data_IF_356229698116
#
_entry.id   IF_356229698116
#
_cell.length_a   1.000
_cell.length_b   1.000
_cell.length_c   1.000
_cell.angle_alpha   90.00
_cell.angle_beta   90.00
_cell.angle_gamma   90.00
#
_symmetry.space_group_name_H-M   'P 1'
#
loop_
_entity.id
_entity.type
_entity.pdbx_description
1 polymer ?
#
# COMPACT_ATOMS: atom_id res chain seq x y z
N UNK A 1 23.86 7.02 8.71
CA UNK A 1 25.25 7.67 8.97
C UNK A 1 25.95 6.42 9.76
N UNK A 2 26.88 6.30 9.46
CA UNK A 2 28.05 5.68 10.41
C UNK A 2 29.31 6.43 10.59
N UNK A 3 29.13 6.10 12.02
CA UNK A 3 30.41 6.71 12.76
C UNK A 3 31.36 5.71 13.36
N UNK A 4 33.06 5.99 13.09
CA UNK A 4 33.75 4.91 13.86
C UNK A 4 34.88 5.74 14.53
N UNK A 5 34.62 5.46 15.92
CA UNK A 5 35.49 5.70 16.89
C UNK A 5 37.31 4.77 17.13
N UNK A 6 38.18 5.29 16.95
CA UNK A 6 39.46 4.20 17.83
C UNK A 6 39.81 4.82 18.96
N UNK A 7 40.03 4.13 19.86
CA UNK A 7 40.65 4.44 21.14
C UNK A 7 42.32 4.49 21.08
N UNK A 8 42.73 5.19 21.72
CA UNK A 8 44.46 5.29 21.75
C UNK A 8 44.74 3.94 22.30
N UNK A 9 44.36 3.52 23.21
CA UNK A 9 44.71 1.98 23.97
C UNK A 9 44.40 0.60 22.85
N UNK A 10 44.89 -0.08 22.77
CA UNK A 10 44.73 -1.71 21.81
C UNK A 10 43.73 -2.36 22.12
N UNK A 11 43.76 -2.43 23.38
CA UNK A 11 42.64 -3.50 24.69
C UNK A 11 42.58 -2.45 25.17
N UNK A 12 40.77 -2.75 25.78
CA UNK A 12 40.39 -2.85 27.07
C UNK A 12 39.50 -3.92 27.98
N UNK A 13 39.60 -3.88 29.16
CA UNK A 13 38.54 -4.79 30.24
C UNK A 13 37.28 -4.20 29.58
N UNK A 14 36.73 -5.30 29.08
CA UNK A 14 35.27 -5.28 28.80
C UNK A 14 34.39 -5.64 30.70
N UNK A 15 33.42 -5.27 30.18
CA UNK A 15 32.09 -5.56 31.55
C UNK A 15 31.81 -6.62 31.62
N UNK A 16 32.29 -7.79 30.76
CA UNK A 16 31.57 -9.09 30.90
C UNK A 16 32.76 -9.76 31.15
N UNK A 17 32.26 -10.72 31.83
CA UNK A 17 32.94 -12.39 32.45
C UNK A 17 33.01 -13.63 31.69
N UNK A 18 33.79 -14.05 31.96
CA UNK A 18 33.62 -15.46 31.90
C UNK A 18 34.60 -16.50 32.77
N UNK A 19 33.25 -17.36 33.13
CA UNK A 19 34.12 -18.03 34.11
C UNK A 19 35.03 -17.37 36.02
N UNK A 20 34.31 -16.26 36.05
CA UNK A 20 35.15 -15.39 36.89
C UNK A 20 36.48 -14.12 36.39
N UNK A 21 36.37 -14.07 35.61
CA UNK A 21 37.69 -13.73 35.14
C UNK A 21 37.06 -12.86 34.15
N UNK A 22 37.47 -10.76 33.83
CA UNK A 22 36.96 -10.17 32.96
C UNK A 22 37.69 -10.50 31.58
N UNK A 23 36.62 -10.60 30.74
CA UNK A 23 36.96 -10.54 28.87
C UNK A 23 37.71 -8.98 28.67
N UNK A 24 38.80 -9.69 27.96
CA UNK A 24 39.35 -8.29 27.36
C UNK A 24 38.91 -8.59 25.81
N UNK A 25 38.67 -7.25 24.96
CA UNK A 25 38.37 -6.75 24.47
C UNK A 25 39.43 -5.56 23.46
N UNK A 26 39.65 -5.99 21.87
CA UNK A 26 40.40 -5.38 20.97
C UNK A 26 39.31 -4.53 20.40
N UNK A 27 39.56 -2.97 20.63
CA UNK A 27 38.89 -1.77 20.45
C UNK A 27 39.46 -0.99 19.44
N UNK A 28 40.92 -1.32 19.12
CA UNK A 28 41.89 -0.55 18.60
C UNK A 28 41.27 -1.08 16.63
N UNK A 29 40.46 -2.43 16.65
CA UNK A 29 40.54 -2.80 15.46
C UNK A 29 38.92 -2.10 15.24
N UNK A 30 38.63 -1.81 14.12
CA UNK A 30 37.37 -0.85 13.89
C UNK A 30 36.77 -2.06 12.37
N UNK A 31 37.08 -2.70 11.76
CA UNK A 31 37.07 -3.42 10.85
C UNK A 31 35.44 -4.18 11.11
N UNK A 32 35.33 -4.60 12.05
CA UNK A 32 34.24 -5.76 12.08
C UNK A 32 32.73 -4.95 12.98
N UNK A 33 33.14 -3.90 13.78
CA UNK A 33 32.11 -2.25 14.01
C UNK A 33 31.24 -1.89 12.93
N UNK A 34 32.47 -1.64 11.94
CA UNK A 34 32.25 -0.71 10.63
C UNK A 34 31.39 -1.64 10.23
N UNK A 35 31.90 -2.92 9.76
CA UNK A 35 30.50 -3.69 8.88
C UNK A 35 29.36 -4.16 9.82
N UNK A 36 29.76 -4.35 11.13
CA UNK A 36 28.48 -4.44 11.92
C UNK A 36 27.52 -3.09 11.63
N UNK A 37 27.70 -2.10 12.06
CA UNK A 37 26.71 -0.58 11.61
C UNK A 37 26.45 -0.57 10.23
N UNK A 38 27.57 -0.64 9.20
CA UNK A 38 26.94 -0.91 7.96
C UNK A 38 25.50 -1.75 7.01
N UNK A 39 25.96 -3.47 7.93
CA UNK A 39 24.85 -4.01 7.52
C UNK A 39 23.38 -3.67 8.67
N UNK A 40 23.43 -2.89 9.58
CA UNK A 40 22.31 -2.49 10.13
C UNK A 40 21.92 -1.14 9.56
N UNK A 41 22.65 -0.49 8.99
CA UNK A 41 22.22 0.95 8.72
C UNK A 41 21.76 0.88 7.23
N UNK A 42 22.12 -0.08 6.23
CA UNK A 42 22.41 0.02 4.93
C UNK A 42 20.98 -1.02 4.56
N UNK A 43 21.34 -1.80 5.02
CA UNK A 43 20.85 -3.41 4.91
C UNK A 43 19.57 -4.25 5.87
N UNK A 44 19.56 -3.27 6.67
CA UNK A 44 18.39 -3.82 7.90
C UNK A 44 19.10 -5.01 9.48
N UNK A 45 19.94 -5.07 8.46
CA UNK A 45 20.27 -6.64 9.47
C UNK A 45 20.09 -6.32 10.66
N UNK A 46 19.55 -7.03 11.98
CA UNK A 46 19.79 -6.92 13.33
C UNK A 46 20.88 -7.84 13.49
N UNK A 47 21.23 -6.84 14.92
CA UNK A 47 22.62 -7.64 15.28
C UNK A 47 22.05 -9.10 16.16
N UNK A 48 23.35 -9.97 16.17
CA UNK A 48 23.29 -11.63 16.20
C UNK A 48 22.50 -11.57 17.61
N UNK A 49 23.00 -10.82 18.86
CA UNK A 49 22.26 -11.07 20.06
C UNK A 49 20.89 -10.47 20.23
N UNK A 50 19.94 -9.84 19.35
CA UNK A 50 18.81 -9.47 19.87
C UNK A 50 18.06 -10.35 18.85
N UNK A 51 16.94 -10.79 19.59
CA UNK A 51 15.95 -11.76 19.19
C UNK A 51 14.55 -10.56 19.72
N UNK A 52 13.63 -10.92 18.78
CA UNK A 52 12.17 -10.55 19.36
C UNK A 52 11.79 -11.71 20.36
N UNK A 53 10.90 -11.79 21.14
CA UNK A 53 10.25 -12.67 22.08
C UNK A 53 8.61 -12.33 22.11
N UNK A 54 7.64 -12.91 21.71
CA UNK A 54 6.94 -12.90 21.36
C UNK A 54 5.72 -12.69 23.32
N UNK A 55 6.08 -13.75 24.10
CA UNK A 55 6.14 -13.43 24.96
C UNK A 55 6.29 -12.47 25.97
N UNK A 56 7.49 -11.74 25.79
CA UNK A 56 7.71 -10.54 26.67
C UNK A 56 7.05 -9.07 25.98
N UNK A 57 6.47 -9.86 24.43
CA UNK A 57 6.30 -8.36 23.67
C UNK A 57 7.31 -7.90 23.38
N UNK A 58 8.96 -8.17 23.83
CA UNK A 58 10.27 -6.87 23.61
C UNK A 58 11.11 -7.63 23.09
N UNK A 59 12.34 -6.89 22.05
CA UNK A 59 13.63 -7.59 22.15
C UNK A 59 14.16 -7.89 23.32
N UNK A 60 14.82 -9.41 23.30
CA UNK A 60 15.30 -9.96 24.56
C UNK A 60 16.60 -9.98 23.82
N UNK A 61 18.00 -9.69 24.82
CA UNK A 61 19.70 -9.74 24.56
C UNK A 61 19.98 -11.07 24.85
N UNK A 62 20.11 -11.63 24.13
CA UNK A 62 21.11 -12.78 24.23
C UNK A 62 22.15 -12.99 23.59
N UNK A 63 23.31 -13.33 23.96
CA UNK A 63 24.93 -13.18 23.66
C UNK A 63 25.10 -14.67 23.23
N UNK A 64 24.50 -15.89 23.69
CA UNK A 64 24.71 -17.20 22.98
C UNK A 64 25.35 -17.22 21.35
N UNK A 65 24.81 -16.64 20.34
CA UNK A 65 25.29 -16.24 19.20
C UNK A 65 25.77 -15.39 18.82
N UNK A 66 26.59 -14.46 19.76
CA UNK A 66 27.72 -13.28 19.32
C UNK A 66 29.19 -14.14 19.26
N UNK A 67 29.34 -15.39 19.63
CA UNK A 67 30.52 -15.89 19.13
C UNK A 67 30.85 -16.19 18.03
N UNK A 68 30.68 -16.58 17.47
CA UNK A 68 30.29 -17.06 16.32
C UNK A 68 30.52 -16.21 15.35
N UNK A 69 30.54 -16.36 13.71
CA UNK A 69 30.92 -15.25 12.81
C UNK A 69 29.70 -14.51 12.34
N UNK A 70 30.29 -13.58 13.09
CA UNK A 70 29.14 -12.29 12.96
C UNK A 70 29.83 -11.26 13.54
N UNK A 71 30.00 -10.15 12.64
CA UNK A 71 30.29 -8.49 12.98
C UNK A 71 29.53 -8.20 14.03
N UNK A 72 28.49 -8.32 14.80
CA UNK A 72 27.58 -7.82 15.75
C UNK A 72 27.91 -7.99 17.25
N UNK A 73 28.86 -9.41 17.11
CA UNK A 73 29.38 -9.43 18.91
C UNK A 73 30.49 -9.30 19.47
N UNK A 74 30.80 -8.59 20.48
CA UNK A 74 31.98 -8.42 21.07
C UNK A 74 33.20 -8.95 21.19
N UNK A 75 32.98 -10.54 21.03
CA UNK A 75 33.37 -11.79 21.19
C UNK A 75 33.72 -12.13 19.95
N UNK A 76 33.33 -11.85 18.52
CA UNK A 76 33.82 -12.57 17.44
C UNK A 76 34.89 -11.60 16.93
N UNK A 77 36.12 -12.86 16.56
CA UNK A 77 37.38 -12.11 15.86
C UNK A 77 37.16 -12.32 14.47
N UNK A 78 35.85 -12.60 13.87
CA UNK A 78 35.53 -13.08 12.44
C UNK A 78 34.90 -12.00 11.65
N UNK A 79 36.22 -12.05 10.04
CA UNK A 79 35.40 -11.15 9.31
C UNK A 79 34.54 -11.02 8.16
N UNK A 80 33.88 -12.69 8.41
CA UNK A 80 32.77 -13.34 7.02
C UNK A 80 31.60 -12.87 7.87
N UNK A 81 30.74 -12.90 7.13
CA UNK A 81 29.14 -12.64 7.33
C UNK A 81 28.72 -14.30 7.23
N UNK A 82 27.85 -14.79 8.31
CA UNK A 82 27.12 -16.10 8.14
C UNK A 82 25.89 -16.12 7.06
N UNK A 83 26.01 -17.40 7.07
CA UNK A 83 24.39 -17.45 6.15
C UNK A 83 23.28 -16.65 6.31
N UNK A 84 23.17 -16.85 7.57
CA UNK A 84 21.50 -16.03 8.14
C UNK A 84 22.01 -14.59 8.02
N UNK A 85 23.19 -13.97 8.10
CA UNK A 85 23.49 -12.32 7.79
C UNK A 85 23.29 -12.23 6.33
N UNK A 86 24.07 -12.74 5.23
CA UNK A 86 23.99 -12.57 4.30
C UNK A 86 22.42 -13.19 3.61
N UNK A 87 21.67 -13.68 4.15
CA UNK A 87 20.28 -14.04 3.80
C UNK A 87 19.68 -12.93 3.84
N UNK A 88 19.49 -12.49 5.18
CA UNK A 88 18.55 -11.35 6.05
C UNK A 88 19.16 -9.85 4.78
N UNK A 89 20.36 -10.09 4.64
CA UNK A 89 20.78 -8.37 4.02
C UNK A 89 20.11 -8.57 2.68
N UNK A 90 20.15 -9.97 1.98
CA UNK A 90 19.32 -9.43 0.54
C UNK A 90 17.90 -9.42 0.43
N UNK A 91 17.41 -9.86 1.64
CA UNK A 91 16.05 -10.38 1.65
C UNK A 91 15.27 -8.88 1.82
N UNK A 92 15.97 -8.47 2.99
CA UNK A 92 15.90 -6.84 3.47
C UNK A 92 15.49 -5.84 2.71
N UNK A 93 16.15 -5.70 1.64
CA UNK A 93 16.24 -5.40 0.48
C UNK A 93 15.02 -5.43 -0.09
N UNK A 94 14.90 -6.59 -0.82
CA UNK A 94 13.60 -7.14 -1.71
C UNK A 94 12.16 -6.80 -0.93
N UNK A 95 12.50 -7.27 0.30
CA UNK A 95 10.90 -6.74 0.74
C UNK A 95 10.56 -5.02 0.84
N UNK A 96 11.69 -3.81 1.19
CA UNK A 96 11.88 -2.75 1.47
C UNK A 96 11.34 -2.14 -0.40
N UNK A 97 11.95 -3.34 -0.97
CA UNK A 97 11.52 -2.89 -2.69
C UNK A 97 10.03 -2.87 -3.05
N UNK A 98 9.40 -4.08 -2.73
CA UNK A 98 8.53 -4.53 -2.61
C UNK A 98 7.59 -4.18 -1.87
N UNK A 99 7.85 -3.53 -0.95
CA UNK A 99 6.85 -2.77 -0.06
C UNK A 99 6.48 -1.34 -0.75
N UNK A 100 7.85 -0.70 -1.57
CA UNK A 100 7.74 0.56 -2.21
C UNK A 100 6.48 0.43 -3.52
N UNK A 101 6.79 -0.97 -3.88
CA UNK A 101 6.10 -1.33 -5.41
C UNK A 101 4.50 -1.47 -4.96
N UNK A 102 4.26 -2.61 -3.77
CA UNK A 102 2.74 -2.16 -3.39
C UNK A 102 2.29 -0.86 -2.96
N UNK A 103 3.07 -0.18 -2.13
CA UNK A 103 2.99 1.22 -1.47
C UNK A 103 2.11 2.50 -2.91
N UNK A 104 2.95 2.16 -4.45
CA UNK A 104 2.86 2.88 -4.92
C UNK A 104 1.92 2.10 -6.22
N UNK A 105 1.09 1.04 -6.00
CA UNK A 105 0.07 0.40 -6.65
C UNK A 105 -0.93 1.07 -5.74
N UNK A 106 -1.29 0.47 -4.80
CA UNK A 106 -2.16 1.03 -4.02
C UNK A 106 -2.47 2.65 -4.21
N UNK A 107 -1.61 3.67 -3.99
CA UNK A 107 -1.69 5.09 -4.31
C UNK A 107 -1.95 5.45 -5.71
N UNK A 108 -1.89 4.32 -7.22
CA UNK A 108 -2.70 4.42 -7.99
C UNK A 108 -4.00 3.99 -8.55
N UNK A 109 -4.33 2.97 -7.36
CA UNK A 109 -5.60 2.52 -7.31
C UNK A 109 -6.82 3.44 -6.54
N UNK A 110 -6.37 4.36 -4.85
CA UNK A 110 -7.11 5.42 -4.65
C UNK A 110 -7.08 6.37 -5.60
N UNK A 111 -5.65 7.07 -6.25
CA UNK A 111 -6.28 7.83 -7.23
C UNK A 111 -7.33 7.63 -8.12
N UNK A 112 -7.33 6.64 -8.67
CA UNK A 112 -8.40 5.91 -9.94
C UNK A 112 -9.70 5.88 -9.12
N UNK A 113 -9.73 5.46 -8.00
CA UNK A 113 -11.49 5.18 -6.91
C UNK A 113 -11.24 6.64 -7.06
N UNK A 114 -10.64 7.69 -6.51
CA UNK A 114 -11.13 9.38 -6.31
C UNK A 114 -11.77 9.54 -7.49
N UNK A 115 -11.15 9.21 -8.90
CA UNK A 115 -11.70 9.86 -10.13
C UNK A 115 -12.81 9.03 -10.49
N UNK A 116 -13.63 8.31 -9.76
CA UNK A 116 -15.05 7.72 -10.24
C UNK A 116 -14.94 6.33 -10.57
N UNK A 117 -13.45 5.46 -10.07
CA UNK A 117 -13.06 4.21 -10.71
C UNK A 117 -12.68 3.73 -11.91
N UNK A 118 -12.37 2.57 -11.90
CA UNK A 118 -11.98 1.95 -13.52
C UNK A 118 -12.94 2.17 -14.12
N UNK A 119 -13.90 1.94 -14.65
CA UNK A 119 -14.75 1.90 -15.22
C UNK A 119 -15.96 3.57 -15.92
N UNK A 120 -15.34 4.78 -15.29
CA UNK A 120 -15.60 5.69 -15.98
C UNK A 120 -14.47 6.35 -16.25
N UNK A 121 -13.27 6.58 -15.79
CA UNK A 121 -11.56 6.74 -16.01
C UNK A 121 -11.33 5.89 -17.72
N UNK A 122 -11.36 5.11 -17.20
CA UNK A 122 -10.69 3.76 -18.56
C UNK A 122 -11.33 3.46 -19.71
N UNK A 123 -11.46 4.32 -20.52
CA UNK A 123 -12.19 3.79 -21.88
C UNK A 123 -12.12 2.42 -22.48
N UNK A 124 -12.43 2.03 -23.00
CA UNK A 124 -12.88 0.75 -23.61
C UNK A 124 -11.34 0.32 -24.00
N UNK A 125 -10.64 0.73 -24.68
CA UNK A 125 -8.88 0.26 -24.96
C UNK A 125 -8.22 0.39 -23.92
N UNK A 126 -8.30 1.53 -23.20
CA UNK A 126 -7.14 1.27 -21.98
C UNK A 126 -7.27 0.72 -21.30
N UNK A 127 -8.99 0.23 -20.49
CA UNK A 127 -9.31 -0.32 -19.76
C UNK A 127 -8.92 -1.50 -19.80
N UNK A 128 -9.03 -2.58 -21.56
CA UNK A 128 -7.99 -3.66 -21.67
C UNK A 128 -6.65 -4.05 -21.59
N UNK A 129 -5.72 -2.39 -21.72
CA UNK A 129 -4.53 -2.46 -21.16
C UNK A 129 -4.27 -2.56 -20.13
N UNK A 130 -5.11 -1.98 -19.29
CA UNK A 130 -5.08 -2.24 -17.69
C UNK A 130 -5.13 -2.95 -17.30
N UNK A 131 -6.53 -4.00 -17.63
CA UNK A 131 -6.19 -5.26 -16.99
C UNK A 131 -5.15 -6.37 -17.47
N UNK A 132 -4.54 -6.05 -18.53
CA UNK A 132 -3.09 -7.42 -18.90
C UNK A 132 -2.06 -6.56 -18.04
N UNK A 133 -1.94 -5.33 -17.80
CA UNK A 133 -0.99 -5.17 -17.12
C UNK A 133 -0.90 -4.76 -15.57
N UNK A 134 -2.15 -4.96 -15.04
CA UNK A 134 -2.65 -5.05 -13.74
C UNK A 134 -2.48 -6.98 -13.28
N UNK A 135 -2.90 -7.59 -14.50
CA UNK A 135 -2.31 -9.21 -14.41
C UNK A 135 -1.02 -9.64 -14.69
N UNK A 136 -0.34 -8.54 -15.24
CA UNK A 136 1.69 -9.00 -15.29
C UNK A 136 1.94 -8.56 -14.42
N UNK A 137 1.51 -7.68 -13.27
CA UNK A 137 2.02 -7.30 -12.32
C UNK A 137 1.91 -8.33 -10.89
N UNK A 138 0.74 -8.63 -10.96
CA UNK A 138 0.22 -9.35 -10.34
C UNK A 138 1.29 -10.86 -10.11
N UNK A 139 1.15 -11.60 -11.25
CA UNK A 139 2.04 -12.78 -11.63
C UNK A 139 3.16 -12.49 -11.19
N UNK A 140 4.05 -11.05 -11.63
CA UNK A 140 5.53 -10.96 -11.13
C UNK A 140 5.11 -10.81 -9.76
N UNK A 141 4.32 -10.22 -8.94
CA UNK A 141 4.95 -10.50 -7.68
C UNK A 141 4.70 -11.75 -6.76
N UNK A 142 4.13 -12.53 -7.37
CA UNK A 142 3.73 -14.16 -7.23
C UNK A 142 5.10 -14.43 -7.37
N UNK A 143 5.52 -14.66 -8.61
CA UNK A 143 6.73 -15.27 -8.70
C UNK A 143 7.91 -14.59 -7.93
N UNK A 144 7.87 -13.42 -7.39
CA UNK A 144 8.93 -12.78 -6.59
C UNK A 144 9.01 -13.28 -5.55
N UNK A 145 7.41 -13.86 -4.34
CA UNK A 145 7.17 -14.41 -3.32
C UNK A 145 7.41 -16.23 -3.31
N UNK A 146 7.22 -16.61 -4.55
CA UNK A 146 7.42 -18.24 -5.10
C UNK A 146 9.32 -17.95 -5.01
N UNK A 147 10.07 -17.23 -5.45
CA UNK A 147 11.79 -17.32 -5.36
C UNK A 147 12.10 -16.94 -4.13
N UNK A 148 11.22 -16.10 -3.33
CA UNK A 148 11.64 -15.73 -2.31
C UNK A 148 11.96 -16.86 -1.39
N UNK A 149 10.87 -17.69 -1.27
CA UNK A 149 10.66 -18.84 -0.50
C UNK A 149 11.77 -20.16 -0.99
N UNK A 150 12.49 -20.01 -2.13
CA UNK A 150 13.29 -21.05 -2.63
C UNK A 150 14.76 -20.28 -2.51
N UNK A 151 14.96 -19.04 -1.92
CA UNK A 151 15.95 -18.04 -1.46
C UNK A 151 16.87 -17.33 -2.79
N UNK A 152 16.08 -17.85 -3.73
CA UNK A 152 16.44 -17.26 -5.01
C UNK A 152 16.86 -16.19 -5.38
N UNK A 153 17.29 -15.24 -4.69
CA UNK A 153 17.09 -13.64 -4.70
C UNK A 153 17.79 -13.06 -5.75
N UNK A 154 18.05 -13.78 -7.03
CA UNK A 154 18.80 -13.00 -8.25
C UNK A 154 17.19 -13.58 -8.79
N UNK A 155 16.39 -14.16 -8.85
CA UNK A 155 15.33 -14.23 -9.65
C UNK A 155 14.32 -13.59 -9.35
N UNK A 156 13.98 -13.77 -7.83
CA UNK A 156 13.25 -12.49 -7.21
C UNK A 156 12.96 -11.06 -7.72
N UNK A 157 14.75 -10.39 -7.06
CA UNK A 157 14.92 -9.39 -7.93
C UNK A 157 14.80 -9.10 -9.30
N UNK A 158 14.75 -9.82 -10.29
CA UNK A 158 14.77 -9.54 -11.64
C UNK A 158 13.45 -9.78 -12.11
N UNK A 159 12.47 -10.35 -11.06
CA UNK A 159 10.89 -9.99 -11.57
C UNK A 159 10.30 -9.37 -11.16
N UNK A 160 11.26 -8.54 -9.73
CA UNK A 160 10.51 -7.21 -8.96
C UNK A 160 10.64 -5.99 -9.69
N UNK A 161 11.69 -6.12 -10.48
CA UNK A 161 12.32 -5.22 -11.50
C UNK A 161 11.71 -5.10 -12.56
N UNK A 162 11.36 -6.27 -12.95
CA UNK A 162 10.38 -6.30 -14.26
C UNK A 162 8.97 -5.71 -14.03
N UNK A 163 8.74 -5.89 -12.89
CA UNK A 163 7.32 -5.33 -12.62
C UNK A 163 7.25 -3.95 -12.14
N UNK A 164 8.35 -2.96 -11.76
CA UNK A 164 7.92 -1.43 -12.21
C UNK A 164 8.37 -1.03 -13.81
N UNK A 165 8.10 -1.74 -14.00
CA UNK A 165 7.98 -1.39 -15.89
C UNK A 165 6.14 -1.61 -15.72
N UNK A 166 5.79 -2.41 -15.36
CA UNK A 166 4.21 -2.90 -15.18
C UNK A 166 3.58 -1.66 -14.73
N UNK A 167 3.79 -1.30 -13.13
CA UNK A 167 3.52 -0.17 -12.37
C UNK A 167 3.31 1.23 -13.24
N UNK A 168 4.57 1.40 -13.44
CA UNK A 168 5.06 2.62 -14.12
C UNK A 168 4.03 3.03 -15.57
N UNK A 169 3.55 1.94 -16.70
CA UNK A 169 2.32 1.98 -17.41
C UNK A 169 1.41 1.95 -16.62
N UNK A 170 1.09 1.30 -16.13
CA UNK A 170 -0.10 1.33 -15.03
C UNK A 170 -0.34 2.73 -14.72
N UNK A 171 0.73 3.37 -13.98
CA UNK A 171 0.54 4.66 -13.67
C UNK A 171 0.19 5.77 -14.59
N UNK A 172 0.73 5.47 -15.82
CA UNK A 172 0.85 6.65 -17.04
C UNK A 172 -0.70 6.52 -17.56
N UNK A 173 -0.99 5.18 -17.60
CA UNK A 173 -2.79 5.29 -18.47
C UNK A 173 -3.72 5.57 -17.30
N UNK A 174 -3.18 5.71 -16.04
CA UNK A 174 -4.55 6.18 -14.99
C UNK A 174 -4.29 7.65 -15.27
N UNK A 175 -2.76 8.37 -15.13
CA UNK A 175 -2.46 10.15 -15.01
C UNK A 175 -2.87 10.36 -16.32
N UNK A 176 -2.77 9.43 -17.52
CA UNK A 176 -3.34 10.71 -18.65
C UNK A 176 -4.83 10.62 -18.80
N UNK A 177 -5.61 9.13 -18.22
CA UNK A 177 -6.65 9.51 -18.49
C UNK A 177 -7.27 9.90 -17.23
N UNK A 178 -6.80 10.68 -16.07
CA UNK A 178 -7.37 11.37 -15.23
C UNK A 178 -7.05 13.07 -15.51
N UNK A 179 -6.34 13.34 -16.67
CA UNK A 179 -5.71 14.69 -17.14
C UNK A 179 -7.06 14.58 -18.45
N UNK A 180 -7.83 13.89 -18.62
CA UNK A 180 -8.75 13.94 -19.73
C UNK A 180 -9.74 13.94 -19.41
N UNK A 181 -10.35 14.01 -17.71
CA UNK A 181 -11.47 14.28 -17.27
C UNK A 181 -12.35 15.44 -17.18
N UNK A 182 -13.37 16.16 -17.52
CA UNK A 182 -14.06 17.11 -17.82
C UNK A 182 -14.63 17.16 -16.55
N UNK A 183 -14.64 18.00 -16.23
CA UNK A 183 -15.69 18.64 -14.91
C UNK A 183 -16.89 18.83 -14.91
N UNK A 184 -17.65 17.50 -14.97
CA UNK A 184 -19.51 18.06 -15.42
C UNK A 184 -20.02 19.25 -14.25
N UNK A 185 -20.27 20.02 -14.00
CA UNK A 185 -21.08 19.95 -13.43
C UNK A 185 -23.16 19.56 -13.73
N UNK A 186 -22.68 18.55 -12.45
CA UNK A 186 -24.44 18.07 -12.48
C UNK A 186 -25.22 19.17 -11.44
N UNK A 187 -25.63 19.58 -12.14
CA UNK A 187 -26.81 21.01 -11.70
C UNK A 187 -28.32 20.48 -11.23
N UNK A 188 -28.71 20.48 -10.20
CA UNK A 188 -29.84 19.86 -9.78
C UNK A 188 -30.90 19.71 -10.46
N UNK A 189 -31.41 18.25 -10.93
CA UNK A 189 -32.43 18.18 -11.76
C UNK A 189 -33.64 18.49 -11.46
N UNK A 190 -34.41 19.88 -11.81
CA UNK A 190 -35.68 20.24 -11.15
C UNK A 190 -36.36 19.41 -11.17
N UNK A 191 -37.32 19.04 -10.19
CA UNK A 191 -38.41 18.45 -9.61
C UNK A 191 -39.16 18.53 -11.56
N UNK A 192 -39.77 17.01 -11.66
CA UNK A 192 -40.67 16.99 -12.98
C UNK A 192 -41.60 17.67 -12.73
N UNK A 193 -42.22 18.51 -13.69
CA UNK A 193 -43.00 19.16 -14.01
C UNK A 193 -44.63 18.57 -13.67
N UNK A 194 -45.40 19.37 -12.39
CA UNK A 194 -46.35 18.24 -11.87
C UNK A 194 -47.77 18.57 -12.72
N UNK A 195 -47.63 17.69 -13.99
CA UNK A 195 -48.41 17.19 -14.79
C UNK A 195 -49.87 17.02 -13.98
N UNK A 196 -50.00 16.02 -12.98
CA UNK A 196 -50.92 15.54 -12.45
C UNK A 196 -52.04 16.63 -11.53
N UNK A 197 -51.82 17.49 -10.78
CA UNK A 197 -52.18 18.40 -10.25
C UNK A 197 -53.11 19.40 -11.63
N UNK A 198 -52.01 19.79 -12.29
CA UNK A 198 -52.41 20.58 -13.95
C UNK A 198 -53.62 20.56 -14.49
N UNK A 199 -53.56 18.59 -14.60
CA UNK A 199 -54.54 17.97 -15.63
C UNK A 199 -55.53 18.02 -14.71
N UNK A 200 -55.85 17.54 -13.13
CA UNK A 200 -56.88 17.55 -12.41
C UNK A 200 -57.46 19.15 -11.94
N UNK A 201 -57.14 20.18 -12.33
CA UNK A 201 -57.15 21.26 -12.31
C UNK A 201 -58.20 21.83 -13.39
N UNK A 202 -57.51 21.27 -14.95
CA UNK A 202 -57.58 21.81 -16.03
C UNK A 202 -59.26 20.86 -15.76
N UNK A 203 -59.31 19.39 -15.70
CA UNK A 203 -60.76 18.61 -15.37
C UNK A 203 -61.89 19.23 -14.67
N UNK A 204 -60.95 20.01 -13.79
CA UNK A 204 -62.28 20.68 -12.42
C UNK A 204 -63.09 21.97 -13.42
N UNK A 205 -62.04 22.78 -13.87
CA UNK A 205 -62.34 23.74 -14.50
C UNK A 205 -62.92 23.41 -15.53
N UNK A 206 -62.63 22.53 -16.50
CA UNK A 206 -64.07 21.95 -17.69
C UNK A 206 -65.41 21.66 -16.66
N UNK A 207 -64.91 20.69 -16.07
CA UNK A 207 -66.24 20.11 -15.62
C UNK A 207 -67.50 21.30 -14.82
N UNK A 208 -66.73 22.05 -14.33
CA UNK A 208 -67.55 23.44 -13.65
C UNK A 208 -68.32 24.07 -14.99
N UNK A 209 -67.31 24.53 -15.47
CA UNK A 209 -68.15 25.33 -16.97
C UNK A 209 -69.12 24.39 -17.36
N UNK A 210 -68.84 23.04 -17.63
CA UNK A 210 -70.08 21.88 -18.61
C UNK A 210 -71.28 22.08 -17.61
N UNK A 211 -71.45 21.93 -16.52
CA UNK A 211 -71.98 21.87 -15.02
C UNK A 211 -73.07 22.69 -15.50
N UNK A 212 -72.07 24.57 -15.25
CA UNK A 212 -72.43 25.84 -15.04
C UNK A 212 -72.99 25.84 -16.97
N UNK A 213 -72.94 25.52 -17.63
CA UNK A 213 -73.29 25.57 -19.24
C UNK A 213 -74.78 24.75 -19.61
N UNK A 214 -74.82 23.63 -18.76
CA UNK A 214 -76.23 22.67 -18.77
C UNK A 214 -77.09 22.77 -17.78
N UNK A 215 -76.80 23.68 -16.49
CA UNK A 215 -77.42 24.20 -15.18
C UNK A 215 -79.06 23.75 -15.72
N UNK A 216 -79.66 24.51 -16.42
CA UNK A 216 -81.19 24.71 -16.97
C UNK A 216 -82.02 23.12 -17.29
N UNK A 217 -80.45 22.44 -17.59
CA UNK A 217 -80.97 21.33 -18.11
C UNK A 217 -81.42 19.97 -16.80
N UNK A 218 -79.75 20.35 -15.68
CA UNK A 218 -79.55 19.35 -14.80
C UNK A 218 -80.50 19.90 -13.61
N UNK A 219 -80.88 20.81 -13.40
CA UNK A 219 -81.70 21.45 -12.14
C UNK A 219 -82.92 21.76 -12.32
N UNK A 220 -83.78 21.07 -13.60
CA UNK A 220 -85.06 21.20 -13.97
C UNK A 220 -85.90 20.54 -12.42
N UNK A 221 -86.38 21.27 -11.86
CA UNK A 221 -87.18 20.63 -10.54
C UNK A 221 -88.33 19.80 -11.02
N UNK A 222 -88.19 19.10 -10.95
CA UNK A 222 -89.73 18.07 -10.68
C UNK A 222 -91.11 18.99 -9.63
N UNK A 223 -90.93 20.15 -9.79
CA UNK A 223 -92.10 20.38 -8.75
C UNK A 223 -93.09 20.13 -9.53
N UNK A 224 -94.03 18.85 -8.46
CA UNK A 224 -95.51 18.59 -8.92
C UNK A 224 -96.22 19.51 -9.12
N UNK A 225 -97.66 19.80 -10.11
CA UNK A 225 -98.18 20.48 -10.59
C UNK A 225 -98.92 19.60 -10.43
N UNK A 226 -100.44 19.78 -9.43
CA UNK A 226 -101.60 18.78 -9.62
C UNK A 226 -101.90 17.76 -9.72
#
# INVERSE_FOLDING_TARGET
MVVAMRTRSSQTVSDYSCNGRHMITVTRNLERPIIGSVLQSMWGVSPTHLSWSLEHNATVVDYTWSTGHTPFGPFSETKSLSFVQKDAARRNVLLTTMNFTITSTIDVLESMAAHGGENILLRKKRHVEFIQRWNLLTYKLEKVVSAMSRLDYQKAMYFLRSSDHDLYAIHTLVYEASQELEASLVCFKDPPFPWVPVSMSGVFVFGFFYVYSKRDKLFRSKRKQF
#
